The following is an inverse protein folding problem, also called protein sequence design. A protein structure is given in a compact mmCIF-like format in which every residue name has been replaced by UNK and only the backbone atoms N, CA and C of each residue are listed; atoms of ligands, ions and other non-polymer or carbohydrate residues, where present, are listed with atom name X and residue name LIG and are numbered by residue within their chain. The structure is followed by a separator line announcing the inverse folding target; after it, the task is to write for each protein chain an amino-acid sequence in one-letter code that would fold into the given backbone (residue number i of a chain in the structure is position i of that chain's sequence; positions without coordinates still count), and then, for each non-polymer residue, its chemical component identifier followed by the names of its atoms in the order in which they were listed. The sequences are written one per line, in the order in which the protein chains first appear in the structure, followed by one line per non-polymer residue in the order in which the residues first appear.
data_IF_531025005524
#
_entry.id   IF_531025005524
#
_cell.length_a   1.000
_cell.length_b   1.000
_cell.length_c   1.000
_cell.angle_alpha   90.00
_cell.angle_beta   90.00
_cell.angle_gamma   90.00
#
_symmetry.space_group_name_H-M   'P 1'
#
loop_
_entity.id
_entity.type
_entity.pdbx_description
1 polymer ?
#
# COMPACT_ATOMS: atom_id res chain seq x y z
N UNK A 1 -1.59 4.26 0.43
CA UNK A 1 -2.68 4.18 0.36
C UNK A 1 -3.14 5.59 0.81
N UNK A 2 -4.66 5.87 0.96
CA UNK A 2 -5.06 7.21 1.84
C UNK A 2 -6.24 6.87 3.12
N UNK A 3 -5.33 7.64 3.76
CA UNK A 3 -5.79 7.64 5.34
C UNK A 3 -5.73 5.94 5.80
N UNK A 4 -4.88 5.51 5.69
CA UNK A 4 -4.60 3.78 5.64
C UNK A 4 -5.32 2.96 7.09
N UNK A 5 -5.24 3.76 8.22
CA UNK A 5 -5.76 3.30 9.58
C UNK A 5 -7.39 3.82 9.38
N UNK A 6 -7.57 4.72 8.95
CA UNK A 6 -8.99 5.53 8.82
C UNK A 6 -10.24 4.90 8.06
N UNK A 7 -10.02 4.31 7.18
CA UNK A 7 -10.60 3.66 6.37
C UNK A 7 -11.11 1.91 5.94
N UNK A 8 -10.11 1.27 7.31
CA UNK A 8 -10.44 -0.35 7.10
C UNK A 8 -11.86 -0.50 7.43
N UNK A 9 -12.69 -1.28 6.89
CA UNK A 9 -13.69 -1.91 7.41
C UNK A 9 -13.88 -2.94 8.58
N UNK A 10 -14.60 -2.93 9.42
CA UNK A 10 -14.21 -3.79 10.65
C UNK A 10 -14.10 -5.41 10.26
N UNK A 11 -15.70 -5.48 9.74
CA UNK A 11 -16.07 -6.54 9.21
C UNK A 11 -15.09 -6.97 8.34
N UNK A 12 -14.14 -6.50 7.16
CA UNK A 12 -13.47 -7.22 6.58
C UNK A 12 -12.12 -7.71 7.50
N UNK A 13 -12.14 -6.97 8.42
CA UNK A 13 -10.65 -7.44 8.97
C UNK A 13 -11.46 -8.79 9.75
N UNK A 14 -12.76 -8.86 10.45
CA UNK A 14 -13.10 -9.64 10.85
C UNK A 14 -13.51 -11.04 10.40
N UNK A 15 -14.09 -10.54 9.09
CA UNK A 15 -13.58 -12.14 8.28
C UNK A 15 -12.51 -12.45 7.53
N UNK A 16 -11.21 -11.74 7.41
CA UNK A 16 -9.95 -11.60 7.17
C UNK A 16 -9.28 -12.41 8.24
N UNK A 17 -9.62 -12.16 9.45
CA UNK A 17 -9.23 -13.14 10.76
C UNK A 17 -9.69 -14.44 10.67
N UNK A 18 -10.88 -14.73 10.04
CA UNK A 18 -11.61 -15.93 10.36
C UNK A 18 -11.20 -17.08 9.39
N UNK A 19 -11.38 -16.54 8.18
CA UNK A 19 -10.20 -17.24 6.76
C UNK A 19 -8.86 -17.54 7.22
N UNK A 20 -8.12 -16.59 8.01
CA UNK A 20 -6.63 -17.18 8.40
C UNK A 20 -6.84 -18.30 9.51
N UNK A 21 -7.72 -18.54 10.11
CA UNK A 21 -7.92 -19.84 11.30
C UNK A 21 -7.89 -19.12 12.77
N UNK A 22 -8.04 -17.50 12.49
CA UNK A 22 -8.41 -17.05 14.27
C UNK A 22 -9.22 -18.01 14.93
N UNK A 23 -9.35 -18.46 16.31
CA UNK A 23 -10.35 -18.56 17.11
C UNK A 23 -11.20 -18.16 17.41
N UNK A 24 -12.31 -17.85 17.07
CA UNK A 24 -13.49 -17.04 17.38
C UNK A 24 -13.34 -15.95 18.36
N UNK A 25 -13.28 -16.60 20.26
CA UNK A 25 -13.20 -16.07 21.32
C UNK A 25 -11.92 -14.65 20.92
N UNK A 26 -10.42 -14.96 20.09
CA UNK A 26 -9.78 -13.55 20.10
C UNK A 26 -10.43 -12.89 18.97
N UNK A 27 -10.95 -13.32 17.41
CA UNK A 27 -11.95 -12.20 17.20
C UNK A 27 -12.51 -11.25 18.08
N UNK A 28 -13.50 -11.98 18.72
CA UNK A 28 -14.42 -11.08 19.59
C UNK A 28 -14.22 -9.63 20.24
N UNK A 29 -12.79 -10.31 20.83
CA UNK A 29 -11.86 -9.36 21.99
C UNK A 29 -11.52 -8.79 21.23
N UNK A 30 -10.68 -8.69 20.03
CA UNK A 30 -9.73 -7.63 18.99
C UNK A 30 -11.58 -7.07 18.42
N UNK A 31 -11.98 -7.30 17.50
CA UNK A 31 -13.86 -6.77 17.72
C UNK A 31 -14.45 -5.61 18.48
N UNK A 32 -14.20 -6.34 20.07
CA UNK A 32 -14.43 -5.52 21.05
C UNK A 32 -13.66 -3.86 21.08
N UNK A 33 -12.26 -4.31 21.22
CA UNK A 33 -11.48 -3.47 21.24
C UNK A 33 -11.91 -2.46 20.41
N UNK A 34 -11.98 -2.67 18.78
CA UNK A 34 -11.75 -2.20 17.44
C UNK A 34 -13.21 -1.31 17.84
N UNK A 35 -14.53 -1.49 18.33
CA UNK A 35 -15.90 -1.07 18.22
C UNK A 35 -16.18 -0.31 19.60
N UNK A 36 -15.75 -0.35 20.34
CA UNK A 36 -15.61 0.58 21.88
C UNK A 36 -15.04 1.86 21.70
N UNK A 37 -14.18 2.23 20.68
CA UNK A 37 -13.84 3.71 20.43
C UNK A 37 -14.89 4.60 20.29
N UNK A 38 -14.22 5.73 21.31
CA UNK A 38 -14.56 7.01 20.50
C UNK A 38 -13.69 7.98 20.73
N UNK A 39 -14.33 9.18 20.06
CA UNK A 39 -13.26 9.85 19.15
C UNK A 39 -13.64 11.13 19.99
N UNK A 40 -13.08 12.54 20.33
CA UNK A 40 -13.37 13.77 20.31
C UNK A 40 -12.66 14.71 19.59
N UNK A 41 -13.44 15.80 19.33
CA UNK A 41 -12.23 16.52 18.01
C UNK A 41 -11.84 18.00 19.06
N UNK A 42 -10.81 18.19 19.19
CA UNK A 42 -10.67 19.41 19.98
C UNK A 42 -10.03 20.36 19.22
N UNK A 43 -10.76 21.49 18.60
CA UNK A 43 -10.57 22.35 17.76
C UNK A 43 -10.14 23.91 18.29
N UNK A 44 -8.81 24.15 18.11
CA UNK A 44 -8.72 25.57 19.18
C UNK A 44 -8.55 25.51 20.83
N UNK A 45 -8.52 24.12 21.23
CA UNK A 45 -8.83 24.18 22.86
C UNK A 45 -10.08 23.77 23.20
N UNK A 46 -11.40 23.89 21.96
CA UNK A 46 -12.61 23.52 22.27
C UNK A 46 -12.91 22.46 22.04
N UNK A 47 -13.38 21.90 22.99
CA UNK A 47 -14.23 20.31 22.54
C UNK A 47 -15.14 20.42 22.02
N UNK A 48 -15.39 19.09 20.68
CA UNK A 48 -16.35 19.42 20.26
C UNK A 48 -17.24 18.33 20.64
N UNK A 49 -18.29 17.68 20.04
CA UNK A 49 -19.26 16.44 20.03
C UNK A 49 -18.20 15.10 20.20
N UNK A 50 -18.42 14.45 21.06
CA UNK A 50 -17.98 13.30 20.85
C UNK A 50 -18.26 12.66 19.40
N UNK A 51 -17.55 11.47 19.36
CA UNK A 51 -18.25 10.53 18.05
C UNK A 51 -17.63 8.91 18.11
N UNK A 52 -18.62 7.96 17.53
CA UNK A 52 -18.09 6.82 17.69
C UNK A 52 -17.57 6.55 16.03
N UNK A 53 -16.91 5.90 15.63
CA UNK A 53 -16.05 5.35 14.74
C UNK A 53 -17.16 4.15 14.32
N UNK A 54 -17.51 4.38 12.72
CA UNK A 54 -17.88 2.85 11.98
C UNK A 54 -16.80 1.92 11.67
N UNK A 55 -16.06 2.66 11.33
CA UNK A 55 -15.04 1.91 10.49
C UNK A 55 -13.35 2.20 10.92
N UNK A 56 -12.17 2.00 10.87
CA UNK A 56 -10.55 2.30 10.89
C UNK A 56 -10.54 1.21 12.28
N UNK A 57 -8.72 1.77 12.55
CA UNK A 57 -7.65 1.15 13.41
C UNK A 57 -7.24 2.18 14.07
N UNK A 58 -7.37 2.20 15.46
CA UNK A 58 -6.55 3.41 16.30
C UNK A 58 -5.39 3.59 15.93
N UNK A 59 -5.31 4.56 15.06
CA UNK A 59 -3.03 4.96 15.55
C UNK A 59 -2.94 5.00 16.59
N UNK A 60 -1.83 4.34 16.78
CA UNK A 60 -0.91 4.34 17.94
C UNK A 60 -1.35 3.25 19.09
N UNK A 61 -2.28 2.91 18.43
CA UNK A 61 -2.20 0.99 19.40
C UNK A 61 -1.52 0.17 19.21
N UNK A 62 -0.78 -0.36 20.29
CA UNK A 62 -0.03 -1.64 20.17
C UNK A 62 -0.62 -2.48 18.60
N UNK A 63 -2.12 -2.70 18.63
CA UNK A 63 -2.51 -3.99 17.75
C UNK A 63 -2.89 -3.67 16.54
N UNK A 64 -2.46 -2.52 16.46
CA UNK A 64 -3.15 -1.78 14.93
C UNK A 64 -2.19 -1.97 13.63
N UNK A 65 -0.98 -1.96 13.93
CA UNK A 65 0.26 -2.76 13.60
C UNK A 65 -0.27 -4.01 12.48
N UNK A 66 -0.37 -4.86 13.20
CA UNK A 66 -0.80 -6.01 13.04
C UNK A 66 -2.32 -6.52 12.49
N UNK A 67 -3.22 -5.65 12.73
CA UNK A 67 -4.79 -5.67 12.48
C UNK A 67 -4.46 -5.14 10.69
N UNK A 68 -3.78 -4.00 10.43
CA UNK A 68 -3.24 -3.31 9.22
C UNK A 68 -2.48 -4.35 8.38
N UNK A 69 -1.59 -5.26 9.01
CA UNK A 69 -0.92 -6.57 7.79
C UNK A 69 -2.12 -7.46 7.96
N UNK A 70 -3.09 -7.53 8.80
CA UNK A 70 -4.40 -8.09 8.36
C UNK A 70 -4.96 -8.10 7.18
N UNK A 71 -5.19 -6.71 7.07
CA UNK A 71 -5.95 -5.96 6.20
C UNK A 71 -5.08 -6.25 4.96
N UNK A 72 -3.80 -5.95 4.58
CA UNK A 72 -2.88 -6.22 3.71
C UNK A 72 -2.86 -7.36 3.00
N UNK A 73 -2.99 -8.42 3.72
CA UNK A 73 -3.09 -9.90 3.43
C UNK A 73 -4.33 -10.14 2.49
N UNK A 74 -5.52 -9.26 2.68
CA UNK A 74 -6.35 -9.48 1.87
C UNK A 74 -5.86 -9.16 0.23
N UNK A 75 -5.51 -8.30 0.02
CA UNK A 75 -4.78 -7.31 -1.13
C UNK A 75 -3.55 -8.22 -1.87
N UNK A 76 -2.82 -8.89 -0.90
CA UNK A 76 -1.67 -9.89 -1.44
C UNK A 76 -2.84 -11.31 -1.85
N UNK A 77 -3.42 -11.60 -1.38
CA UNK A 77 -4.52 -12.82 -2.07
C UNK A 77 -4.84 -12.45 -2.78
N UNK A 78 -5.83 -11.37 -3.47
CA UNK A 78 -5.93 -10.92 -4.50
C UNK A 78 -5.20 -10.88 -5.91
N UNK A 79 -3.95 -10.26 -5.71
CA UNK A 79 -2.45 -10.06 -6.35
C UNK A 79 -2.29 -11.49 -6.58
N UNK A 80 -2.05 -12.66 -5.75
CA UNK A 80 -1.84 -13.84 -5.95
C UNK A 80 -2.71 -15.28 -6.80
N UNK A 81 -4.06 -14.70 -6.16
CA UNK A 81 -5.16 -15.18 -6.99
C UNK A 81 -5.07 -14.81 -8.63
N UNK A 82 -5.09 -13.50 -9.15
CA UNK A 82 -4.77 -12.67 -10.30
C UNK A 82 -3.21 -13.61 -11.14
N UNK A 83 -2.60 -13.69 -9.95
CA UNK A 83 -1.21 -14.44 -10.73
C UNK A 83 -1.09 -15.91 -11.42
N UNK A 84 -2.08 -16.83 -10.27
CA UNK A 84 -2.40 -17.98 -11.07
C UNK A 84 -3.39 -18.14 -11.82
N UNK A 85 -4.19 -17.59 -11.99
CA UNK A 85 -5.13 -16.85 -13.09
C UNK A 85 -4.73 -16.49 -14.12
N UNK A 86 -3.39 -16.47 -14.14
CA UNK A 86 -2.16 -15.87 -15.26
C UNK A 86 -3.11 -14.34 -15.91
N UNK A 87 -4.01 -13.94 -14.84
CA UNK A 87 -4.61 -12.69 -15.49
C UNK A 87 -3.47 -11.14 -15.05
N UNK A 88 -2.53 -11.66 -14.08
CA UNK A 88 -1.22 -10.56 -14.00
C UNK A 88 0.03 -11.97 -13.64
N UNK A 89 0.97 -11.18 -14.82
CA UNK A 89 2.39 -11.40 -15.12
C UNK A 89 3.28 -10.47 -13.83
N UNK A 90 4.00 -11.12 -13.22
CA UNK A 90 4.55 -9.83 -12.51
C UNK A 90 6.40 -9.50 -12.79
N UNK A 91 7.01 -9.27 -12.16
CA UNK A 91 8.45 -8.26 -13.14
C UNK A 91 9.66 -9.64 -12.52
N UNK A 92 10.45 -10.04 -13.35
CA UNK A 92 11.56 -11.08 -12.96
C UNK A 92 12.45 -10.43 -12.38
N UNK A 93 13.51 -10.58 -11.16
CA UNK A 93 14.25 -10.53 -10.53
C UNK A 93 15.81 -11.18 -10.65
N UNK A 94 16.57 -9.97 -11.79
CA UNK A 94 17.61 -10.58 -12.35
C UNK A 94 17.77 -11.75 -13.21
N UNK A 95 18.74 -12.85 -13.37
CA UNK A 95 18.72 -13.70 -13.82
C UNK A 95 18.01 -15.05 -13.68
N UNK A 96 17.50 -14.70 -12.39
CA UNK A 96 17.19 -16.39 -11.55
C UNK A 96 15.45 -16.38 -11.93
N UNK A 97 14.63 -17.03 -11.79
CA UNK A 97 13.32 -17.37 -11.98
C UNK A 97 12.37 -17.04 -10.76
N UNK A 98 13.08 -15.77 -10.05
CA UNK A 98 12.01 -15.09 -8.90
C UNK A 98 11.37 -14.21 -9.82
N UNK A 99 10.04 -14.16 -10.07
CA UNK A 99 9.19 -13.33 -10.37
C UNK A 99 8.11 -12.81 -9.20
N UNK A 100 8.33 -11.28 -9.24
CA UNK A 100 7.62 -10.66 -7.74
C UNK A 100 6.36 -9.88 -8.70
N UNK A 101 5.48 -9.53 -8.05
CA UNK A 101 4.03 -8.54 -8.38
C UNK A 101 4.25 -7.28 -8.03
N UNK A 102 4.53 -7.51 -6.11
CA UNK A 102 4.30 -6.36 -4.79
C UNK A 102 5.41 -6.38 -4.24
N UNK A 103 5.59 -5.34 -3.60
CA UNK A 103 6.53 -5.10 -2.24
C UNK A 103 5.63 -3.94 -1.70
N UNK A 104 5.42 -4.50 -0.30
CA UNK A 104 4.29 -4.08 0.73
C UNK A 104 5.29 -3.22 1.94
N UNK A 105 5.02 -2.18 2.51
CA UNK A 105 5.61 -1.69 3.24
C UNK A 105 4.59 -0.98 3.80
N UNK A 106 3.81 -1.34 5.11
CA UNK A 106 2.68 -0.49 5.63
C UNK A 106 1.96 0.21 4.27
N UNK A 107 1.78 1.68 4.56
CA UNK A 107 0.92 2.17 3.80
C UNK A 107 1.89 2.47 2.49
N UNK A 108 3.32 1.90 2.47
CA UNK A 108 3.50 2.57 0.74
C UNK A 108 4.15 1.02 0.31
N UNK A 109 3.40 0.49 -0.79
CA UNK A 109 3.37 0.08 -1.76
C UNK A 109 3.84 0.04 -2.74
N UNK A 110 4.51 -1.06 -3.35
CA UNK A 110 5.24 -0.94 -4.77
C UNK A 110 4.23 -2.05 -5.86
N UNK A 111 3.93 -2.16 -6.93
CA UNK A 111 3.65 -2.94 -7.54
C UNK A 111 4.14 -3.35 -8.93
N UNK A 112 4.67 -4.73 -9.24
CA UNK A 112 5.32 -4.76 -9.97
C UNK A 112 4.17 -5.47 -11.81
N UNK A 113 4.52 -4.50 -12.46
CA UNK A 113 3.53 -5.14 -13.95
C UNK A 113 4.28 -5.23 -15.09
N UNK A 114 3.64 -5.95 -16.14
CA UNK A 114 4.13 -5.72 -17.64
C UNK A 114 3.77 -5.03 -18.07
N UNK A 115 4.42 -3.63 -18.82
CA UNK A 115 3.62 -2.40 -19.23
C UNK A 115 2.94 -2.53 -20.21
N UNK A 116 1.43 -3.01 -20.09
CA UNK A 116 0.39 -3.04 -21.14
C UNK A 116 -0.78 -2.59 -20.96
N UNK A 117 -1.37 -2.22 -21.73
CA UNK A 117 -3.06 -1.80 -21.49
C UNK A 117 -3.75 -3.25 -20.82
N UNK A 118 -3.54 -4.02 -21.37
CA UNK A 118 -3.98 -5.05 -20.98
C UNK A 118 -3.29 -5.28 -18.84
N UNK A 119 -1.99 -5.10 -18.88
CA UNK A 119 -1.56 -5.48 -17.74
C UNK A 119 -2.09 -3.94 -16.26
N UNK A 120 -2.82 -3.30 -17.16
CA UNK A 120 -3.43 -1.89 -16.27
C UNK A 120 -4.62 -2.32 -15.85
N UNK A 121 -5.44 -2.38 -17.07
CA UNK A 121 -6.79 -3.28 -16.84
C UNK A 121 -6.65 -3.97 -15.38
N UNK A 122 -5.70 -5.26 -16.01
CA UNK A 122 -6.11 -6.18 -14.48
C UNK A 122 -5.79 -5.80 -13.52
N UNK A 123 -4.69 -4.51 -13.24
CA UNK A 123 -4.19 -3.74 -12.01
C UNK A 123 -5.38 -3.01 -11.54
N UNK A 124 -5.73 -2.52 -12.54
CA UNK A 124 -7.15 -1.48 -11.95
C UNK A 124 -8.22 -2.43 -11.48
N UNK A 125 -8.43 -3.62 -12.04
CA UNK A 125 -9.57 -4.41 -11.72
C UNK A 125 -9.46 -5.08 -10.27
N UNK A 126 -8.40 -5.60 -9.89
CA UNK A 126 -7.80 -6.07 -8.57
C UNK A 126 -7.25 -4.92 -7.48
N UNK A 127 -7.62 -3.19 -7.71
CA UNK A 127 -7.06 -2.57 -6.96
C UNK A 127 -8.92 -2.25 -6.59
N UNK A 128 -9.71 -1.92 -7.68
CA UNK A 128 -11.23 -1.96 -7.46
C UNK A 128 -11.68 -2.85 -6.71
N UNK A 129 -11.04 -4.15 -6.95
CA UNK A 129 -12.23 -5.22 -5.97
C UNK A 129 -11.44 -4.97 -4.26
N UNK A 130 -10.51 -5.40 -4.11
CA UNK A 130 -9.94 -4.53 -2.73
C UNK A 130 -10.23 -3.27 -2.18
N UNK A 131 -10.45 -2.45 -2.97
CA UNK A 131 -11.33 -1.25 -2.00
C UNK A 131 -12.36 -1.13 -1.91
N UNK A 132 -13.04 -2.33 -2.98
CA UNK A 132 -14.47 -2.04 -2.37
C UNK A 132 -15.02 -3.57 -1.26
N UNK A 133 -13.89 -4.14 -0.97
CA UNK A 133 -14.26 -5.33 0.28
C UNK A 133 -13.56 -4.63 1.15
N UNK A 134 -12.14 -3.93 1.27
CA UNK A 134 -11.73 -3.68 2.67
C UNK A 134 -12.31 -2.21 3.47
N UNK A 135 -12.29 -1.34 2.06
CA UNK A 135 -12.75 0.32 2.54
C UNK A 135 -11.55 0.87 2.54
N UNK A 136 -10.43 0.49 1.89
CA UNK A 136 -8.90 0.79 2.00
C UNK A 136 -9.19 1.49 0.39
N UNK A 137 -8.62 2.85 0.28
CA UNK A 137 -8.66 3.84 -0.93
C UNK A 137 -7.26 3.79 -1.73
N UNK A 138 -6.64 3.67 -2.85
CA UNK A 138 -5.48 3.77 -3.25
C UNK A 138 -5.50 5.29 -3.87
N UNK A 139 -4.52 6.38 -2.66
CA UNK A 139 -3.68 7.60 -3.22
C UNK A 139 -3.69 8.00 -4.55
N UNK A 140 -4.70 7.73 -5.41
CA UNK A 140 -3.82 8.44 -6.74
C UNK A 140 -3.10 9.28 -6.91
N UNK A 141 -3.07 10.35 -6.54
CA UNK A 141 -2.58 11.45 -6.36
C UNK A 141 -1.18 11.67 -5.98
N UNK A 142 -0.66 10.90 -5.00
CA UNK A 142 0.51 10.58 -4.33
C UNK A 142 1.15 8.91 -4.90
N UNK A 143 0.49 8.68 -5.85
CA UNK A 143 0.65 7.19 -6.72
C UNK A 143 1.17 8.17 -7.52
N UNK A 144 2.77 6.98 -7.89
CA UNK A 144 3.09 7.18 -9.07
C UNK A 144 3.73 5.95 -9.68
N UNK A 145 3.67 6.03 -11.56
CA UNK A 145 3.86 5.31 -11.93
C UNK A 145 5.48 5.50 -12.70
N UNK A 146 6.19 4.51 -12.65
CA UNK A 146 7.24 4.27 -13.83
C UNK A 146 7.43 2.77 -14.56
N UNK A 147 8.26 3.47 -16.05
CA UNK A 147 8.23 2.62 -16.87
C UNK A 147 9.61 2.66 -17.19
N UNK A 148 9.78 1.50 -17.97
CA UNK A 148 11.61 1.21 -18.35
C UNK A 148 11.44 2.22 -19.53
N UNK A 149 12.92 2.66 -19.75
CA UNK A 149 13.66 3.76 -20.47
C UNK A 149 13.51 3.41 -22.08
N UNK A 150 12.78 2.11 -22.72
CA UNK A 150 12.84 1.75 -23.76
C UNK A 150 11.07 1.64 -24.57
N UNK A 151 10.09 2.56 -23.19
CA UNK A 151 8.99 2.10 -23.35
C UNK A 151 8.69 3.74 -24.71
N UNK A 152 7.26 3.50 -25.91
CA UNK A 152 6.73 4.39 -26.38
C UNK A 152 6.43 5.46 -25.56
N UNK A 153 6.22 7.05 -25.91
CA UNK A 153 5.65 7.69 -24.89
C UNK A 153 4.19 7.92 -24.84
N UNK A 154 3.26 7.61 -25.90
CA UNK A 154 1.95 7.84 -25.79
C UNK A 154 1.52 6.53 -24.98
N UNK A 155 2.08 5.18 -25.12
CA UNK A 155 1.48 4.12 -24.07
C UNK A 155 1.50 4.04 -23.00
N UNK A 156 3.12 5.14 -22.56
CA UNK A 156 3.36 5.55 -21.15
C UNK A 156 1.97 6.53 -21.04
N UNK A 157 1.45 7.47 -21.42
CA UNK A 157 0.56 8.17 -20.95
C UNK A 157 -1.05 7.68 -21.32
N UNK A 158 -1.14 6.41 -22.17
CA UNK A 158 -2.34 5.55 -22.08
C UNK A 158 -2.35 5.08 -20.75
N UNK A 159 -1.19 4.30 -20.49
CA UNK A 159 -1.23 3.81 -19.08
C UNK A 159 -1.25 4.65 -17.97
N UNK A 160 -1.01 5.56 -17.28
CA UNK A 160 -0.95 6.40 -16.69
C UNK A 160 -2.20 7.24 -16.70
N UNK A 161 -2.76 8.18 -17.84
CA UNK A 161 -3.91 8.49 -17.78
C UNK A 161 -5.28 7.32 -17.44
N UNK A 162 -5.08 5.81 -18.23
CA UNK A 162 -6.11 4.80 -17.75
C UNK A 162 -6.15 4.83 -16.35
N UNK A 163 -4.81 4.34 -15.60
CA UNK A 163 -4.71 4.54 -13.76
C UNK A 163 -5.03 5.17 -12.88
N UNK A 164 -5.23 6.42 -13.45
CA UNK A 164 -4.99 7.52 -13.02
C UNK A 164 -4.00 7.64 -11.90
N UNK A 165 -3.01 8.20 -12.43
CA UNK A 165 -1.37 8.19 -11.87
C UNK A 165 -0.75 8.64 -12.69
N UNK A 166 -0.01 9.68 -12.36
CA UNK A 166 1.35 10.73 -12.80
C UNK A 166 2.43 9.68 -13.35
N UNK A 167 2.52 9.74 -14.60
CA UNK A 167 3.84 9.03 -14.84
C UNK A 167 5.25 9.96 -14.45
N UNK A 168 6.43 9.07 -13.63
CA UNK A 168 7.42 9.83 -13.43
C UNK A 168 8.44 9.69 -14.05
N UNK A 169 9.18 10.46 -14.41
CA UNK A 169 11.23 9.67 -14.69
C UNK A 169 11.73 10.08 -14.01
N UNK A 170 11.66 10.22 -12.50
CA UNK A 170 12.46 9.78 -12.01
C UNK A 170 11.96 8.91 -10.80
N UNK A 171 12.86 7.86 -10.52
CA UNK A 171 12.12 6.59 -9.16
C UNK A 171 12.14 7.61 -7.68
N UNK A 172 11.10 8.03 -6.97
CA UNK A 172 11.58 8.45 -5.92
C UNK A 172 12.39 7.42 -5.17
N UNK A 173 12.39 7.77 -3.93
CA UNK A 173 12.95 7.40 -2.98
C UNK A 173 11.94 5.97 -2.13
N UNK A 174 12.33 5.05 -2.31
CA UNK A 174 11.60 3.69 -1.57
C UNK A 174 11.87 3.80 -0.11
N UNK A 175 11.05 3.71 1.00
CA UNK A 175 11.92 3.31 2.59
C UNK A 175 13.08 4.82 2.55
N UNK A 176 12.86 5.50 1.98
CA UNK A 176 14.38 6.24 2.52
C UNK A 176 15.47 5.99 1.42
N UNK A 177 15.05 4.92 0.47
CA UNK A 177 16.36 4.98 -0.12
C UNK A 177 15.94 4.90 -1.74
N UNK A 178 17.41 4.97 -2.48
CA UNK A 178 17.07 5.45 -3.86
C UNK A 178 16.46 4.07 -4.71
N UNK A 179 15.30 4.07 -5.54
CA UNK A 179 14.41 3.17 -5.86
C UNK A 179 15.41 2.56 -7.67
N UNK A 180 16.47 3.39 -7.70
CA UNK A 180 16.72 2.99 -8.78
C UNK A 180 18.24 3.26 -8.56
N UNK A 181 19.61 2.30 -8.32
CA UNK A 181 20.73 2.92 -8.09
C UNK A 181 21.40 2.86 -10.14
N UNK A 182 21.87 3.84 -10.35
CA UNK A 182 22.74 3.64 -11.09
C UNK A 182 24.59 3.16 -11.49
N UNK A 183 25.17 3.32 -12.32
CA UNK A 183 26.36 2.68 -12.34
C UNK A 183 27.19 3.18 -11.06
N UNK A 184 26.71 4.56 -10.73
CA UNK A 184 28.00 5.09 -9.95
C UNK A 184 27.08 4.95 -8.34
N UNK A 185 26.99 4.03 -7.89
CA UNK A 185 26.30 3.05 -6.56
C UNK A 185 26.80 4.11 -5.49
N UNK A 186 27.77 4.88 -5.22
CA UNK A 186 28.09 5.52 -4.21
C UNK A 186 27.11 6.92 -4.03
N UNK A 187 26.89 7.65 -5.37
CA UNK A 187 26.06 9.25 -5.58
C UNK A 187 24.69 9.12 -5.48
N UNK A 188 24.20 7.75 -5.16
CA UNK A 188 22.63 7.06 -4.90
C UNK A 188 23.02 7.32 -3.67
N UNK A 189 23.41 7.17 -2.60
CA UNK A 189 23.31 7.00 -1.01
C UNK A 189 24.00 8.09 -0.48
N UNK A 190 24.94 9.17 -1.12
CA UNK A 190 25.45 10.51 -0.58
C UNK A 190 24.60 10.94 0.23
N UNK A 191 22.39 11.55 -0.24
CA UNK A 191 21.69 12.22 0.82
C UNK A 191 21.85 10.97 1.99
N UNK A 192 21.87 9.90 1.88
CA UNK A 192 21.46 9.15 3.40
C UNK A 192 22.45 9.46 4.09
N UNK A 193 23.81 9.35 3.85
CA UNK A 193 25.17 9.57 4.47
C UNK A 193 25.07 11.05 5.16
N UNK A 194 24.50 12.22 4.35
CA UNK A 194 24.76 13.25 4.95
C UNK A 194 23.28 13.40 6.16
N UNK A 195 22.38 12.75 5.87
CA UNK A 195 21.52 12.78 6.42
C UNK A 195 21.71 12.46 8.14
N UNK A 196 22.70 11.27 8.14
CA UNK A 196 22.86 10.79 9.45
C UNK A 196 24.36 11.59 9.66
N UNK A 197 24.88 12.09 9.11
CA UNK A 197 25.87 13.36 10.28
C UNK A 197 25.00 14.12 10.24
N UNK A 198 24.32 14.59 9.81
CA UNK A 198 23.79 15.72 10.38
C UNK A 198 22.80 15.84 11.51
N UNK A 199 21.98 14.53 11.82
CA UNK A 199 22.00 13.43 13.26
C UNK A 199 22.56 13.22 14.02
N UNK A 200 23.43 12.42 13.69
CA UNK A 200 25.10 12.74 14.26
C UNK A 200 25.54 13.85 15.07
N UNK A 201 24.95 15.14 15.07
CA UNK A 201 25.79 16.24 15.33
C UNK A 201 24.50 17.04 16.48
N UNK A 202 23.65 16.18 16.26
CA UNK A 202 22.54 16.71 17.57
C UNK A 202 22.44 15.80 18.23
#
# INVERSE_FOLDING_TARGET
MSKAYDRVEWDFIKNMMKMLGFCNRWIELIMRCARSMSYLVVNNGIQEAEFKPTRGIKQRDPLSPYLFIICAEGFLRLLNKSKREKRIAGARVGKGELVITHLFFADDNILFRKATMNGARSMKVVINKYESISGQVVNFEKSLIYFSNNMQEDLKEQIGGYLGVRVSNNPEKYLGLPTMVGRRKKWAFIELKERFIQKSKN
#
